data_IF_212025077331
#
_entry.id   IF_212025077331
#
_cell.length_a   1.000
_cell.length_b   1.000
_cell.length_c   1.000
_cell.angle_alpha   90.00
_cell.angle_beta   90.00
_cell.angle_gamma   90.00
#
_symmetry.space_group_name_H-M   'P 1'
#
loop_
_entity.id
_entity.type
_entity.pdbx_description
1 polymer ?
#
# COMPACT_ATOMS: atom_id res chain seq x y z
N UNK A 1 -9.62 -23.37 30.74
CA UNK A 1 -10.70 -24.65 30.05
C UNK A 1 -11.37 -23.70 29.37
N UNK A 2 -11.52 -23.90 28.38
CA UNK A 2 -12.97 -23.12 27.61
C UNK A 2 -13.66 -23.97 26.86
N UNK A 3 -14.75 -24.18 27.39
CA UNK A 3 -15.68 -25.02 26.85
C UNK A 3 -16.12 -24.85 25.51
N UNK A 4 -16.02 -26.01 24.88
CA UNK A 4 -15.99 -25.84 23.30
C UNK A 4 -17.35 -25.73 23.07
N UNK A 5 -16.98 -24.46 21.83
CA UNK A 5 -18.35 -24.40 20.70
C UNK A 5 -18.07 -25.16 19.60
N UNK A 6 -18.99 -26.38 19.60
CA UNK A 6 -18.65 -27.49 18.02
C UNK A 6 -19.54 -26.60 17.49
N UNK A 7 -18.84 -25.30 16.53
CA UNK A 7 -19.36 -24.30 15.28
C UNK A 7 -18.91 -25.50 14.70
N UNK A 8 -19.52 -26.65 13.78
CA UNK A 8 -19.71 -27.10 12.37
C UNK A 8 -19.00 -25.53 11.66
N UNK A 9 -17.82 -25.50 11.48
CA UNK A 9 -17.11 -24.61 10.43
C UNK A 9 -17.80 -25.15 8.83
N UNK A 10 -19.41 -24.77 8.90
CA UNK A 10 -19.53 -24.46 7.30
C UNK A 10 -18.43 -24.19 6.26
N UNK A 11 -18.49 -25.01 5.49
CA UNK A 11 -17.10 -24.87 4.41
C UNK A 11 -17.74 -23.20 3.56
N UNK A 12 -16.91 -22.38 4.28
CA UNK A 12 -17.25 -20.98 3.64
C UNK A 12 -16.53 -21.43 2.02
N UNK A 13 -17.79 -21.16 0.92
CA UNK A 13 -17.15 -21.34 -0.44
C UNK A 13 -16.96 -20.69 -0.78
N UNK A 14 -15.28 -20.34 -0.21
CA UNK A 14 -14.20 -19.21 -0.78
C UNK A 14 -14.02 -19.18 -2.40
N UNK A 15 -14.39 -20.26 -3.21
CA UNK A 15 -14.32 -20.34 -4.75
C UNK A 15 -15.11 -19.32 -5.11
N UNK A 16 -16.34 -19.19 -4.44
CA UNK A 16 -17.13 -18.49 -5.36
C UNK A 16 -17.45 -16.95 -5.48
N UNK A 17 -16.23 -16.26 -4.29
CA UNK A 17 -16.35 -14.87 -4.09
C UNK A 17 -14.71 -14.23 -4.52
N UNK A 18 -13.69 -15.06 -4.75
CA UNK A 18 -12.43 -14.70 -5.17
C UNK A 18 -12.15 -14.61 -6.85
N UNK A 19 -11.82 -13.63 -7.69
CA UNK A 19 -11.61 -13.48 -8.74
C UNK A 19 -10.45 -13.49 -9.03
N UNK A 20 -9.24 -14.19 -9.47
CA UNK A 20 -8.03 -13.51 -9.89
C UNK A 20 -7.96 -13.29 -11.55
N UNK A 21 -6.50 -12.22 -10.90
CA UNK A 21 -6.51 -11.36 -12.38
C UNK A 21 -4.75 -11.35 -12.41
N UNK A 22 -4.51 -11.22 -13.73
CA UNK A 22 -2.93 -11.44 -13.75
C UNK A 22 -2.61 -10.79 -14.97
N UNK A 23 -1.32 -9.67 -14.88
CA UNK A 23 -0.57 -9.16 -15.61
C UNK A 23 0.94 -9.59 -15.73
N UNK A 24 1.53 -9.01 -17.09
CA UNK A 24 2.92 -9.60 -17.54
C UNK A 24 3.15 -8.24 -18.11
N UNK A 25 4.19 -7.34 -17.05
CA UNK A 25 4.43 -6.40 -17.08
C UNK A 25 6.13 -5.82 -16.60
N UNK A 26 7.00 -5.27 -16.89
CA UNK A 26 8.43 -4.57 -16.44
C UNK A 26 7.90 -3.92 -15.92
N UNK A 27 7.89 -3.82 -14.28
CA UNK A 27 7.25 -2.68 -13.27
C UNK A 27 8.21 -1.88 -12.30
N UNK A 28 9.24 -2.99 -12.63
CA UNK A 28 11.04 -2.22 -12.11
C UNK A 28 12.05 -1.62 -12.79
N UNK A 29 11.41 -2.03 -14.07
CA UNK A 29 12.11 -1.17 -15.28
C UNK A 29 13.64 -2.20 -15.22
N UNK A 30 13.81 -3.42 -15.36
CA UNK A 30 15.09 -3.99 -14.93
C UNK A 30 15.32 -4.81 -16.20
N UNK A 31 13.95 -4.80 -17.19
CA UNK A 31 13.94 -5.58 -18.49
C UNK A 31 13.50 -6.64 -18.52
N UNK A 32 13.20 -7.06 -17.28
CA UNK A 32 12.67 -8.35 -17.05
C UNK A 32 10.88 -8.10 -16.98
N UNK A 33 10.25 -9.23 -17.18
CA UNK A 33 8.74 -8.93 -16.93
C UNK A 33 8.43 -9.63 -15.59
N UNK A 34 7.67 -9.15 -14.97
CA UNK A 34 7.38 -9.78 -13.19
C UNK A 34 5.88 -10.29 -13.61
N UNK A 35 4.93 -11.35 -13.31
CA UNK A 35 4.35 -11.75 -12.87
C UNK A 35 3.31 -10.94 -11.93
N UNK A 36 2.14 -10.22 -11.99
CA UNK A 36 1.40 -9.11 -10.96
C UNK A 36 0.29 -10.55 -10.83
N UNK A 37 -0.50 -11.12 -9.65
CA UNK A 37 -1.11 -11.58 -9.81
C UNK A 37 -2.38 -10.20 -8.80
N UNK A 38 -3.25 -10.00 -8.97
CA UNK A 38 -4.33 -9.15 -8.32
C UNK A 38 -5.54 -10.23 -7.54
N UNK A 39 -5.53 -10.29 -6.43
CA UNK A 39 -6.81 -10.69 -6.00
C UNK A 39 -7.84 -9.97 -5.76
N UNK A 40 -9.39 -10.05 -6.35
CA UNK A 40 -10.47 -9.35 -6.04
C UNK A 40 -11.53 -10.23 -5.70
N UNK A 41 -11.92 -9.62 -4.07
CA UNK A 41 -12.65 -10.41 -3.37
C UNK A 41 -14.17 -10.14 -3.98
N UNK A 42 -14.94 -9.98 -4.24
CA UNK A 42 -16.75 -9.51 -4.32
C UNK A 42 -17.00 -8.91 -3.09
N UNK A 43 -16.50 -9.00 -1.76
CA UNK A 43 -17.05 -8.92 -0.93
C UNK A 43 -16.46 -7.40 -0.56
N UNK A 44 -15.65 -7.08 -0.91
CA UNK A 44 -15.17 -5.55 -0.14
C UNK A 44 -13.42 -5.80 -0.54
N UNK A 45 -12.81 -4.26 0.13
CA UNK A 45 -11.84 -4.03 0.49
C UNK A 45 -10.67 -5.28 0.69
N UNK A 46 -10.88 -6.63 0.19
CA UNK A 46 -9.82 -7.42 1.10
C UNK A 46 -9.40 -7.89 -0.17
N UNK A 47 -8.74 -7.49 -1.27
CA UNK A 47 -7.65 -7.90 -2.58
C UNK A 47 -6.45 -7.48 -2.15
N UNK A 48 -6.11 -7.47 -3.22
CA UNK A 48 -4.31 -7.24 -3.29
C UNK A 48 -3.44 -7.82 -4.54
N UNK A 49 -2.32 -6.97 -4.85
CA UNK A 49 -1.66 -7.09 -5.76
C UNK A 49 -0.25 -7.80 -5.29
N UNK A 50 0.03 -8.86 -5.75
CA UNK A 50 1.03 -9.22 -5.41
C UNK A 50 2.30 -9.51 -6.53
N UNK A 51 3.63 -9.10 -6.87
CA UNK A 51 4.35 -9.26 -7.90
C UNK A 51 5.26 -10.40 -7.97
N UNK A 52 5.41 -11.54 -8.88
CA UNK A 52 7.32 -12.44 -8.33
C UNK A 52 7.24 -12.26 -9.86
N UNK A 53 9.17 -12.35 -9.63
CA UNK A 53 9.84 -12.90 -11.29
C UNK A 53 9.98 -13.99 -11.07
N UNK A 54 10.51 -14.39 -12.25
CA UNK A 54 10.86 -15.78 -12.24
C UNK A 54 12.59 -15.73 -12.41
N UNK A 55 13.11 -16.43 -11.75
CA UNK A 55 14.28 -17.51 -11.37
C UNK A 55 14.38 -18.11 -13.22
N UNK A 56 15.00 -17.94 -14.06
CA UNK A 56 15.70 -18.81 -14.91
C UNK A 56 16.28 -19.94 -14.48
N UNK A 57 16.90 -19.66 -13.49
CA UNK A 57 18.37 -21.23 -12.95
C UNK A 57 17.79 -21.78 -11.87
N UNK A 58 16.97 -21.57 -10.98
CA UNK A 58 15.95 -22.29 -10.10
C UNK A 58 14.35 -22.19 -10.27
N UNK A 59 13.83 -22.97 -11.83
CA UNK A 59 12.74 -22.36 -11.87
C UNK A 59 11.90 -22.25 -11.31
N UNK A 60 11.25 -20.93 -11.35
CA UNK A 60 10.46 -20.35 -9.53
C UNK A 60 9.94 -19.43 -9.53
N UNK A 61 8.72 -19.17 -8.96
CA UNK A 61 8.87 -17.90 -8.86
C UNK A 61 9.03 -17.18 -7.56
N UNK A 62 9.99 -15.50 -7.42
CA UNK A 62 10.34 -15.55 -6.56
C UNK A 62 9.60 -13.92 -6.53
N UNK A 63 8.64 -14.28 -5.26
CA UNK A 63 7.82 -13.20 -4.25
C UNK A 63 8.82 -11.56 -4.54
N UNK A 64 8.36 -10.64 -4.94
CA UNK A 64 9.46 -9.42 -4.98
C UNK A 64 8.49 -8.46 -4.08
N UNK A 65 7.04 -7.92 -4.01
CA UNK A 65 6.33 -6.89 -3.41
C UNK A 65 5.24 -7.50 -3.48
N UNK A 66 4.32 -6.17 -2.69
CA UNK A 66 2.92 -6.94 -2.56
C UNK A 66 2.38 -7.60 -1.56
N UNK A 67 0.83 -7.53 -1.57
CA UNK A 67 0.23 -8.81 -0.48
C UNK A 67 -1.36 -8.57 -0.55
N UNK A 68 -1.86 -9.38 0.37
CA UNK A 68 -3.03 -9.33 0.79
C UNK A 68 -3.05 -7.75 1.20
N UNK A 69 -4.40 -6.98 0.78
CA UNK A 69 -5.31 -5.60 1.28
C UNK A 69 -4.02 -4.93 1.00
N UNK A 70 -2.95 -4.79 -0.24
CA UNK A 70 -2.34 -3.62 -0.78
C UNK A 70 -2.63 -3.80 -2.17
N UNK A 71 -3.14 -2.46 -2.56
CA UNK A 71 -3.33 -1.64 -3.92
C UNK A 71 -2.31 -1.18 -4.31
N UNK A 72 -1.38 -1.74 -5.32
CA UNK A 72 0.09 -0.84 -5.85
C UNK A 72 -0.11 -0.42 -6.94
N UNK A 73 0.48 0.77 -7.23
CA UNK A 73 0.77 1.40 -8.12
C UNK A 73 2.45 1.80 -8.56
N UNK A 74 3.05 1.20 -9.91
CA UNK A 74 4.18 1.62 -10.05
C UNK A 74 4.44 2.16 -11.21
N UNK A 75 5.83 3.28 -10.98
CA UNK A 75 6.36 4.43 -11.85
C UNK A 75 7.34 3.59 -12.70
N UNK A 76 7.89 4.32 -14.04
CA UNK A 76 8.88 3.96 -14.68
C UNK A 76 10.22 4.63 -14.29
N UNK A 77 10.26 4.78 -13.01
CA UNK A 77 11.25 5.03 -11.98
C UNK A 77 11.46 4.14 -11.01
N UNK A 78 11.24 3.23 -11.10
CA UNK A 78 11.48 2.13 -9.87
C UNK A 78 10.48 2.34 -8.86
N UNK A 79 9.61 3.44 -8.17
CA UNK A 79 8.72 3.44 -7.53
C UNK A 79 7.55 2.83 -7.39
N UNK A 80 7.34 2.33 -6.66
CA UNK A 80 5.98 1.26 -6.01
C UNK A 80 5.56 1.94 -4.43
N UNK A 81 4.19 2.76 -5.20
CA UNK A 81 3.03 3.29 -3.71
C UNK A 81 2.23 1.89 -3.32
N UNK A 82 2.01 1.52 -2.32
CA UNK A 82 1.33 0.70 -1.85
C UNK A 82 0.11 0.74 -0.85
N UNK A 83 -1.25 1.23 -1.50
CA UNK A 83 -2.30 1.37 -0.24
C UNK A 83 -2.55 0.50 0.54
N UNK A 84 -2.56 0.79 1.74
CA UNK A 84 -3.05 0.03 3.06
C UNK A 84 -4.23 -0.75 3.13
N UNK A 85 -5.16 -0.92 2.87
CA UNK A 85 -7.00 -1.53 2.83
C UNK A 85 -7.51 -1.56 3.76
N UNK A 86 -6.53 -1.94 4.92
CA UNK A 86 -7.44 -1.90 6.42
C UNK A 86 -6.41 -1.53 7.48
N UNK A 87 -5.20 -0.83 7.13
CA UNK A 87 -4.75 -0.07 7.67
C UNK A 87 -5.36 1.19 8.35
N UNK A 88 -6.33 1.84 8.07
CA UNK A 88 -7.09 2.79 8.68
C UNK A 88 -8.44 2.51 8.24
N UNK A 89 -9.95 2.77 8.45
CA UNK A 89 -11.48 3.32 8.19
C UNK A 89 -11.40 4.14 7.30
N UNK A 90 -10.31 5.25 7.11
CA UNK A 90 -10.44 6.24 6.48
C UNK A 90 -9.55 6.75 5.42
N UNK A 91 -9.68 6.61 4.25
CA UNK A 91 -9.39 6.86 2.87
C UNK A 91 -8.14 8.40 2.65
N UNK A 92 -7.28 8.31 1.86
CA UNK A 92 -6.93 9.84 1.84
C UNK A 92 -6.81 10.44 0.41
N UNK A 93 -6.51 12.02 0.59
CA UNK A 93 -6.50 12.19 -0.90
C UNK A 93 -5.74 11.94 -1.99
N UNK A 94 -4.56 11.27 -1.30
CA UNK A 94 -3.72 10.31 -2.68
C UNK A 94 -4.37 9.02 -2.93
N UNK A 95 -5.43 7.76 -2.11
CA UNK A 95 -5.90 6.71 -2.27
C UNK A 95 -6.46 7.09 -3.45
N UNK A 96 -6.49 6.70 -4.72
CA UNK A 96 -7.58 6.39 -6.07
C UNK A 96 -7.97 5.18 -6.18
N UNK A 97 -7.91 4.31 -4.69
CA UNK A 97 -8.03 2.73 -4.67
C UNK A 97 -9.80 2.54 -4.09
N UNK A 98 -10.96 3.52 -4.97
CA UNK A 98 -11.90 3.21 -4.58
C UNK A 98 -12.90 3.21 -2.92
N UNK A 99 -12.07 4.46 -2.21
CA UNK A 99 -12.92 5.05 -1.16
C UNK A 99 -13.54 5.47 -1.59
N UNK A 100 -14.41 5.18 -0.84
CA UNK A 100 -16.20 5.23 -1.25
C UNK A 100 -16.41 6.84 -0.96
N UNK A 101 -15.37 7.88 0.46
CA UNK A 101 -15.59 9.10 0.05
C UNK A 101 -13.82 9.23 -0.15
N UNK A 102 -13.77 10.69 -1.06
CA UNK A 102 -12.77 11.13 -1.50
C UNK A 102 -12.18 11.80 -0.43
N UNK A 103 -12.50 11.93 1.05
CA UNK A 103 -12.04 12.80 1.81
C UNK A 103 -11.25 11.70 3.33
N UNK A 104 -11.33 10.54 2.81
CA UNK A 104 -10.50 9.21 3.72
C UNK A 104 -9.30 9.60 3.49
N UNK A 105 -8.24 9.53 4.33
CA UNK A 105 -6.69 8.86 4.16
C UNK A 105 -6.30 7.90 4.34
N UNK A 106 -6.22 7.03 3.42
CA UNK A 106 -5.59 5.36 3.51
C UNK A 106 -3.84 5.20 3.62
N UNK A 107 -3.44 5.11 4.91
CA UNK A 107 -2.29 4.63 5.34
C UNK A 107 -1.71 3.80 3.72
N UNK A 108 -0.46 4.51 3.57
CA UNK A 108 0.29 3.86 2.18
C UNK A 108 1.91 3.98 2.34
N UNK A 109 2.71 2.97 1.54
CA UNK A 109 3.86 2.95 2.17
C UNK A 109 4.85 3.07 0.86
N UNK A 110 5.82 3.52 0.79
CA UNK A 110 6.43 3.69 -0.89
C UNK A 110 7.41 2.47 -1.07
N UNK A 111 8.03 2.13 -2.12
CA UNK A 111 8.93 1.24 -2.02
C UNK A 111 10.18 2.09 -3.35
N UNK A 112 11.12 1.56 -3.36
CA UNK A 112 12.18 1.63 -4.35
C UNK A 112 12.74 0.91 -4.42
N UNK A 113 12.77 0.07 -6.19
CA UNK A 113 13.75 -0.79 -6.25
C UNK A 113 15.18 -0.53 -6.82
N UNK A 114 16.03 -1.38 -6.43
CA UNK A 114 17.59 -1.25 -6.26
C UNK A 114 17.70 -2.52 -7.52
N UNK A 115 18.24 -2.13 -8.20
CA UNK A 115 18.79 -2.35 -9.73
C UNK A 115 20.26 -3.62 -9.22
N UNK A 116 21.09 -2.90 -8.14
CA UNK A 116 22.00 -3.68 -7.55
C UNK A 116 21.96 -4.68 -6.81
N UNK A 117 20.78 -5.31 -6.33
CA UNK A 117 20.81 -6.03 -5.32
C UNK A 117 18.77 -6.98 -6.12
N UNK A 118 18.52 -6.50 -6.82
CA UNK A 118 16.97 -7.00 -7.23
C UNK A 118 16.10 -6.80 -6.64
N UNK A 119 15.95 -5.93 -5.41
CA UNK A 119 15.07 -5.70 -4.47
C UNK A 119 14.60 -4.38 -4.36
N UNK A 120 13.72 -4.79 -3.20
CA UNK A 120 12.57 -3.61 -3.37
C UNK A 120 12.98 -2.47 -1.46
N UNK A 121 13.56 -1.37 -1.56
CA UNK A 121 13.19 -0.81 -0.14
C UNK A 121 12.67 0.10 0.46
N UNK A 122 12.07 -0.21 1.21
CA UNK A 122 10.77 0.87 1.78
C UNK A 122 11.65 2.11 1.96
N UNK A 123 11.13 3.20 1.89
CA UNK A 123 11.28 4.79 1.30
C UNK A 123 10.65 5.31 2.47
N UNK A 124 9.44 5.02 2.72
CA UNK A 124 8.61 5.97 3.23
C UNK A 124 7.22 4.82 3.78
N UNK A 125 6.77 5.44 5.04
CA UNK A 125 5.47 4.94 5.27
C UNK A 125 4.63 6.24 5.53
N UNK A 126 3.21 6.18 5.45
CA UNK A 126 2.85 7.62 6.03
C UNK A 126 0.82 7.02 6.41
N UNK A 127 1.01 7.43 7.62
CA UNK A 127 -0.40 7.46 8.10
C UNK A 127 -0.67 9.01 8.17
N UNK A 128 -2.05 8.95 9.13
CA UNK A 128 -2.45 10.28 9.42
C UNK A 128 -2.72 10.55 10.53
N UNK A 129 -3.01 11.59 11.68
CA UNK A 129 -3.53 11.58 12.88
C UNK A 129 -4.52 13.41 12.35
N UNK A 130 -5.80 12.59 12.58
CA UNK A 130 -6.84 13.62 12.54
C UNK A 130 -7.17 13.81 14.34
N UNK A 131 -6.67 15.42 14.61
CA UNK A 131 -6.87 15.48 16.08
C UNK A 131 -8.45 15.46 16.53
N UNK A 132 -9.46 15.14 16.16
CA UNK A 132 -10.52 15.30 16.09
C UNK A 132 -11.16 14.03 16.22
N UNK A 133 -10.59 12.72 15.74
CA UNK A 133 -11.17 11.63 14.81
C UNK A 133 -10.37 10.46 16.12
N UNK A 134 -9.11 11.03 16.70
CA UNK A 134 -8.00 10.21 16.92
C UNK A 134 -7.82 10.25 18.63
N UNK A 135 -7.56 9.21 19.63
CA UNK A 135 -7.33 9.90 20.83
C UNK A 135 -5.69 10.85 21.08
N UNK A 136 -5.91 11.36 22.21
CA UNK A 136 -5.22 12.66 22.20
C UNK A 136 -3.42 12.16 22.33
N UNK A 137 -3.25 10.94 22.24
CA UNK A 137 -1.83 10.52 22.23
C UNK A 137 -1.47 9.03 21.13
N UNK A 138 -0.89 8.82 20.52
CA UNK A 138 -0.51 7.35 19.70
C UNK A 138 0.86 7.58 20.18
N UNK A 139 1.57 6.33 19.33
CA UNK A 139 2.53 5.28 19.49
C UNK A 139 3.74 6.68 19.40
N UNK A 140 4.62 6.76 20.00
CA UNK A 140 5.83 7.76 19.53
C UNK A 140 5.57 9.30 19.83
N UNK A 141 3.80 9.71 19.96
CA UNK A 141 3.71 11.04 20.57
C UNK A 141 2.50 11.03 21.68
N UNK A 142 3.34 11.82 22.45
CA UNK A 142 2.43 12.15 23.57
C UNK A 142 1.26 12.99 23.57
N UNK A 143 1.34 14.05 22.54
CA UNK A 143 0.26 14.43 22.30
C UNK A 143 0.17 14.95 20.88
N UNK A 144 -1.03 15.36 20.52
CA UNK A 144 -0.99 15.97 19.37
C UNK A 144 0.08 17.20 18.77
N UNK A 145 0.29 16.87 17.75
CA UNK A 145 2.26 17.98 17.64
C UNK A 145 1.55 19.07 16.89
N UNK A 146 0.61 19.70 17.26
CA UNK A 146 0.29 21.61 16.90
C UNK A 146 1.18 21.91 16.23
N UNK A 147 2.60 21.79 16.24
CA UNK A 147 3.45 22.52 16.09
C UNK A 147 3.96 21.90 13.83
N UNK A 148 3.44 20.87 13.79
CA UNK A 148 3.44 20.32 12.36
C UNK A 148 1.61 20.81 11.53
N UNK A 149 1.19 20.90 12.36
CA UNK A 149 0.09 21.55 11.94
C UNK A 149 -0.04 22.56 11.58
N UNK A 150 0.36 23.07 10.04
CA UNK A 150 0.95 24.29 10.08
C UNK A 150 -0.61 25.78 9.68
N UNK A 151 -1.55 24.85 8.87
CA UNK A 151 -2.43 25.07 8.12
C UNK A 151 -3.74 25.29 8.96
N UNK A 152 -3.49 24.79 10.49
CA UNK A 152 -4.47 24.35 11.47
C UNK A 152 -6.00 24.14 11.29
N UNK A 153 -5.83 22.89 10.48
CA UNK A 153 -7.17 22.13 10.04
C UNK A 153 -7.21 21.12 10.85
N UNK A 154 -6.33 20.50 11.88
CA UNK A 154 -6.11 19.83 12.87
C UNK A 154 -6.02 18.22 12.38
N UNK A 155 -5.00 17.87 11.32
CA UNK A 155 -5.02 17.09 10.77
C UNK A 155 -2.95 17.17 10.65
N UNK A 156 -2.73 15.53 10.60
CA UNK A 156 -0.65 15.78 10.28
C UNK A 156 -0.82 14.17 9.76
N UNK A 157 0.25 14.39 9.07
CA UNK A 157 0.63 13.05 8.66
C UNK A 157 2.35 12.25 9.26
N UNK A 158 1.52 11.45 9.42
CA UNK A 158 2.96 10.35 10.46
C UNK A 158 4.14 9.96 9.07
N UNK A 159 5.00 10.31 8.94
CA UNK A 159 5.94 9.76 7.88
C UNK A 159 7.02 9.11 8.70
N UNK A 160 7.29 8.13 8.23
CA UNK A 160 8.04 7.39 8.75
C UNK A 160 9.48 6.57 7.34
N UNK A 161 10.53 6.89 8.01
CA UNK A 161 11.26 7.14 6.61
C UNK A 161 12.14 5.71 6.72
N UNK A 162 13.00 5.49 5.41
CA UNK A 162 13.76 4.27 5.34
C UNK A 162 14.58 4.36 6.33
N UNK A 163 15.16 4.72 7.55
CA UNK A 163 15.72 4.41 8.94
C UNK A 163 14.70 4.50 10.26
N UNK A 164 13.13 4.00 9.50
CA UNK A 164 12.02 3.74 10.95
C UNK A 164 12.09 5.00 11.90
N UNK A 165 12.78 6.70 11.43
CA UNK A 165 12.23 7.45 11.93
C UNK A 165 10.73 8.04 11.43
N UNK A 166 9.91 8.51 12.07
CA UNK A 166 8.77 8.95 12.47
C UNK A 166 8.88 10.54 12.37
N UNK A 167 8.57 11.51 11.61
CA UNK A 167 8.06 12.85 11.51
C UNK A 167 6.46 13.09 11.22
N UNK A 168 6.39 14.26 12.50
CA UNK A 168 4.60 14.75 11.84
C UNK A 168 5.15 15.82 10.93
N UNK A 169 4.43 15.80 9.89
CA UNK A 169 4.20 16.84 9.13
C UNK A 169 3.00 17.42 8.24
N UNK A 170 2.92 18.71 8.00
CA UNK A 170 1.50 19.19 6.89
C UNK A 170 1.47 18.40 5.81
N UNK A 171 0.47 18.72 5.35
CA UNK A 171 -0.08 18.58 4.41
C UNK A 171 0.63 18.86 2.74
N UNK A 172 1.03 20.43 2.87
CA UNK A 172 1.92 20.71 2.00
C UNK A 172 3.29 20.42 2.31
N UNK A 173 4.02 19.87 3.21
CA UNK A 173 5.00 19.17 3.29
C UNK A 173 4.81 17.85 2.62
N UNK A 174 4.19 17.02 3.16
CA UNK A 174 3.92 15.73 2.50
C UNK A 174 3.88 15.80 0.81
N UNK A 175 2.97 16.61 -0.07
CA UNK A 175 2.80 17.08 -1.21
C UNK A 175 4.31 16.74 -1.51
N UNK A 176 4.97 17.95 -1.14
CA UNK A 176 6.36 17.95 -1.49
C UNK A 176 7.05 16.71 -1.51
N UNK A 177 6.85 16.17 -0.24
CA UNK A 177 7.84 14.59 -0.32
C UNK A 177 7.29 13.93 -1.40
N UNK A 178 6.16 13.47 -1.94
CA UNK A 178 5.34 13.01 -2.82
C UNK A 178 6.07 13.62 -3.73
N UNK A 179 6.10 14.83 -4.62
CA UNK A 179 6.69 15.19 -5.92
C UNK A 179 7.88 14.89 -5.81
N UNK A 180 8.67 14.75 -5.00
CA UNK A 180 9.83 14.30 -4.63
C UNK A 180 10.77 12.96 -5.22
N UNK A 181 9.76 11.71 -5.41
CA UNK A 181 10.40 10.63 -5.59
C UNK A 181 9.31 10.28 -6.72
N UNK A 182 8.42 11.02 -6.93
CA UNK A 182 7.95 10.84 -8.18
C UNK A 182 7.84 11.71 -9.39
N UNK A 183 8.87 12.63 -9.37
CA UNK A 183 9.73 13.69 -10.28
C UNK A 183 10.32 13.19 -11.38
N UNK A 184 9.30 13.75 -12.65
CA UNK A 184 9.22 12.70 -13.91
C UNK A 184 8.83 11.76 -14.25
N UNK A 185 8.18 11.27 -13.14
CA UNK A 185 8.25 9.75 -13.51
C UNK A 185 6.76 9.43 -13.89
N UNK A 186 6.48 8.64 -14.81
CA UNK A 186 4.57 8.07 -15.15
C UNK A 186 4.38 6.88 -14.67
N UNK A 187 3.32 6.66 -14.15
CA UNK A 187 2.45 5.88 -13.46
C UNK A 187 2.69 4.52 -14.85
N UNK A 188 2.79 3.59 -14.50
CA UNK A 188 2.95 2.37 -15.71
C UNK A 188 1.58 1.85 -15.67
N UNK A 189 1.17 1.79 -17.05
CA UNK A 189 -0.31 1.70 -17.20
C UNK A 189 -0.37 -0.02 -16.89
N UNK A 190 -0.91 -0.82 -16.33
CA UNK A 190 -1.56 -2.18 -15.90
C UNK A 190 -2.42 -2.58 -16.53
N UNK A 191 -2.72 -3.54 -17.69
CA UNK A 191 -3.87 -4.41 -18.07
C UNK A 191 -3.99 -5.86 -17.43
N UNK A 192 -4.88 -5.90 -16.89
CA UNK A 192 -5.07 -7.23 -15.97
C UNK A 192 -6.10 -8.31 -16.71
N UNK A 193 -6.01 -9.33 -17.02
CA UNK A 193 -6.61 -10.36 -17.68
C UNK A 193 -7.00 -11.62 -17.08
N UNK A 194 -8.25 -11.84 -16.50
CA UNK A 194 -8.68 -13.01 -15.68
C UNK A 194 -7.80 -14.06 -15.81
N UNK A 195 -8.15 -14.88 -14.43
CA UNK A 195 -7.51 -16.14 -14.65
C UNK A 195 -8.79 -17.17 -14.62
N UNK A 196 -8.57 -18.10 -15.69
CA UNK A 196 -9.58 -19.08 -15.82
C UNK A 196 -9.93 -19.89 -14.89
#
# INVERSE_FOLDING_TARGET
>A
MYPGSDTEFTEFDWEESLSIYYAIVDVNQDGVKELLLDFDYDSGPDGGITVYTYDPNAPTLVHEIGGFFTFSRFYDNGIVEEDISHGSPYGGPYSTAGAADPNTFWPYQVWSYQADDASYTQIGFVTDWNKKEWADSIDGFSSFPDSADKDHDGIVYLLTNAKGKETAIDAADLKKWVDSYRKGAKEIPITYQRLK
#
